data_IF_841562269834
#
_entry.id   IF_841562269834
#
_cell.length_a   1.000
_cell.length_b   1.000
_cell.length_c   1.000
_cell.angle_alpha   90.00
_cell.angle_beta   90.00
_cell.angle_gamma   90.00
#
_symmetry.space_group_name_H-M   'P 1'
#
loop_
_entity.id
_entity.type
_entity.pdbx_description
1 polymer ?
#
# COMPACT_ATOMS: atom_id res chain seq x y z
N UNK A 1 -11.47 -5.47 -13.60
CA UNK A 1 -12.01 -6.75 -13.73
C UNK A 1 -12.72 -6.92 -12.89
N UNK A 2 -14.37 -7.46 -12.84
CA UNK A 2 -15.35 -7.06 -12.09
C UNK A 2 -15.25 -8.11 -11.07
N UNK A 3 -14.24 -8.64 -10.54
CA UNK A 3 -14.16 -9.63 -9.21
C UNK A 3 -13.02 -8.87 -8.70
N UNK A 4 -12.32 -7.72 -8.94
CA UNK A 4 -11.86 -6.76 -8.02
C UNK A 4 -12.32 -5.28 -7.47
N UNK A 5 -12.12 -5.56 -6.16
CA UNK A 5 -12.60 -4.60 -5.22
C UNK A 5 -11.83 -3.68 -5.13
N UNK A 6 -11.83 -2.29 -5.41
CA UNK A 6 -10.71 -1.05 -4.91
C UNK A 6 -11.06 -0.07 -3.90
N UNK A 7 -10.03 -0.21 -2.95
CA UNK A 7 -10.33 1.00 -1.56
C UNK A 7 -9.21 1.62 -1.67
N UNK A 8 -9.56 3.00 -1.42
CA UNK A 8 -8.90 4.35 -1.37
C UNK A 8 -9.61 4.77 -0.43
N UNK A 9 -8.38 5.98 0.26
CA UNK A 9 -9.24 7.09 1.63
C UNK A 9 -9.81 7.82 0.74
N UNK A 10 -9.56 8.07 0.06
CA UNK A 10 -10.34 9.47 -1.16
C UNK A 10 -11.17 8.88 -2.12
N UNK A 11 -12.56 9.50 -2.36
CA UNK A 11 -13.09 9.66 -3.21
C UNK A 11 -13.11 11.05 -4.13
N UNK A 12 -12.84 11.17 -4.50
CA UNK A 12 -12.59 12.72 -4.92
C UNK A 12 -12.17 12.68 -6.78
N UNK A 13 -12.49 14.11 -7.25
CA UNK A 13 -11.59 14.82 -8.35
C UNK A 13 -10.94 15.69 -7.90
N UNK A 14 -10.05 16.33 -8.85
CA UNK A 14 -9.04 17.07 -8.81
C UNK A 14 -8.31 17.62 -10.21
N UNK A 15 -7.76 18.50 -10.46
CA UNK A 15 -7.00 18.96 -11.55
C UNK A 15 -5.52 19.06 -10.82
N UNK A 16 -4.92 18.13 -11.27
CA UNK A 16 -3.63 17.96 -10.86
C UNK A 16 -2.72 19.78 -11.63
N UNK A 17 -1.69 19.77 -10.94
CA UNK A 17 -1.03 21.10 -11.53
C UNK A 17 0.09 20.98 -12.90
N UNK A 18 -0.32 19.86 -13.76
CA UNK A 18 -0.02 19.59 -14.59
C UNK A 18 -1.05 19.70 -15.92
N UNK A 19 -2.14 20.41 -15.36
CA UNK A 19 -3.83 20.22 -15.75
C UNK A 19 -4.37 19.23 -16.25
N UNK A 20 -3.85 17.73 -15.66
CA UNK A 20 -5.12 16.56 -16.00
C UNK A 20 -5.48 16.01 -14.73
N UNK A 21 -6.51 16.16 -15.31
CA UNK A 21 -7.59 15.55 -13.93
C UNK A 21 -7.62 14.23 -13.29
N UNK A 22 -7.23 13.78 -12.09
CA UNK A 22 -7.34 12.87 -11.60
C UNK A 22 -8.69 12.91 -11.04
N UNK A 23 -8.80 11.36 -11.18
CA UNK A 23 -10.31 10.76 -10.74
C UNK A 23 -10.08 9.74 -9.49
N UNK A 24 -10.63 10.02 -8.65
CA UNK A 24 -10.71 8.74 -7.55
C UNK A 24 -11.39 8.46 -6.98
N UNK A 25 -12.66 7.00 -7.85
CA UNK A 25 -13.41 6.82 -7.40
C UNK A 25 -13.42 4.90 -7.09
N UNK A 26 -13.23 4.99 -5.63
CA UNK A 26 -13.38 3.44 -4.99
C UNK A 26 -14.44 3.27 -4.83
N UNK A 27 -15.08 1.69 -4.91
CA UNK A 27 -15.85 0.67 -4.74
C UNK A 27 -15.50 0.74 -3.51
N UNK A 28 -15.11 0.85 -2.19
CA UNK A 28 -14.96 1.16 -0.42
C UNK A 28 -14.42 2.02 -0.44
N UNK A 29 -14.60 3.04 0.74
CA UNK A 29 -13.76 4.32 0.97
C UNK A 29 -13.07 3.93 1.58
N UNK A 30 -12.23 3.68 2.56
CA UNK A 30 -11.45 2.88 3.76
C UNK A 30 -9.81 3.26 3.43
N UNK A 31 -9.81 2.87 5.17
CA UNK A 31 -8.33 3.37 5.50
C UNK A 31 -7.74 1.61 5.60
N UNK A 32 -6.65 1.54 4.98
CA UNK A 32 -5.68 0.31 4.99
C UNK A 32 -5.36 -0.24 5.94
N UNK A 33 -5.27 0.48 7.24
CA UNK A 33 -4.86 0.60 8.52
C UNK A 33 -5.68 -0.19 9.33
N UNK A 34 -7.22 0.01 8.75
CA UNK A 34 -8.67 -0.80 9.43
C UNK A 34 -9.40 -1.10 8.21
N UNK A 35 -9.05 -2.02 7.66
CA UNK A 35 -10.24 -2.70 6.44
C UNK A 35 -11.39 -2.88 6.96
N UNK A 36 -12.34 -2.16 6.34
CA UNK A 36 -13.54 -2.41 6.28
C UNK A 36 -14.24 -3.71 5.86
N UNK A 37 -13.99 -4.70 5.95
CA UNK A 37 -13.32 -6.32 5.31
C UNK A 37 -13.05 -7.38 6.41
N UNK A 38 -14.00 -8.57 6.30
CA UNK A 38 -14.19 -9.38 7.26
C UNK A 38 -12.32 -10.24 7.37
N UNK A 39 -12.38 -10.97 7.79
CA UNK A 39 -11.24 -11.97 7.72
C UNK A 39 -11.22 -12.74 7.33
N UNK A 40 -9.94 -13.34 6.53
CA UNK A 40 -10.02 -14.64 4.95
C UNK A 40 -11.49 -14.24 3.76
N UNK A 41 -10.99 -12.70 3.40
CA UNK A 41 -11.82 -12.58 2.46
C UNK A 41 -11.77 -12.94 1.23
N UNK A 42 -10.31 -12.74 0.95
CA UNK A 42 -9.41 -12.65 -0.56
C UNK A 42 -8.42 -13.42 -0.38
N UNK A 43 -8.42 -13.83 -1.73
CA UNK A 43 -7.39 -14.88 -1.94
C UNK A 43 -5.98 -14.12 -2.07
N UNK A 44 -6.17 -12.74 -2.99
CA UNK A 44 -5.27 -11.92 -3.72
C UNK A 44 -5.04 -10.61 -3.00
N UNK A 45 -4.66 -9.96 -2.10
CA UNK A 45 -4.49 -8.28 -2.04
C UNK A 45 -3.21 -7.90 -3.23
N UNK A 46 -3.46 -6.41 -3.57
CA UNK A 46 -2.51 -6.08 -4.16
C UNK A 46 -2.58 -4.69 -3.29
N UNK A 47 -1.78 -4.60 -2.39
CA UNK A 47 -1.07 -3.19 -1.70
C UNK A 47 0.05 -2.26 -1.97
N UNK A 48 -0.45 -0.97 -2.56
CA UNK A 48 0.60 0.35 -2.91
C UNK A 48 0.19 1.52 -1.92
N UNK A 49 0.88 1.46 -0.69
CA UNK A 49 0.52 2.44 0.07
C UNK A 49 1.34 3.54 -0.64
N UNK A 50 0.58 5.09 -0.09
CA UNK A 50 2.06 5.84 -0.02
C UNK A 50 2.85 5.87 0.17
N UNK A 51 4.39 6.10 -1.06
CA UNK A 51 5.85 5.30 -0.68
C UNK A 51 6.41 7.03 -0.10
N UNK A 52 5.83 7.96 -0.47
CA UNK A 52 6.54 9.76 -0.43
C UNK A 52 6.39 9.92 0.97
N UNK A 53 7.46 10.14 1.45
CA UNK A 53 7.96 10.72 2.99
C UNK A 53 7.68 12.37 3.81
N UNK A 54 8.34 12.72 2.31
CA UNK A 54 8.85 14.35 2.24
C UNK A 54 7.91 14.99 1.11
N UNK A 55 6.73 15.50 1.31
CA UNK A 55 6.06 16.37 0.30
C UNK A 55 6.53 17.67 1.03
N UNK A 56 6.51 18.83 -0.32
CA UNK A 56 6.33 19.47 -0.01
C UNK A 56 5.00 20.26 0.66
N UNK A 57 5.30 21.36 2.04
CA UNK A 57 4.17 22.25 2.79
C UNK A 57 3.41 22.20 1.89
N UNK A 58 2.34 22.20 1.01
CA UNK A 58 1.44 22.47 0.20
C UNK A 58 0.85 21.20 -0.70
N UNK A 59 1.98 19.85 -0.40
CA UNK A 59 1.26 18.80 -0.84
C UNK A 59 0.46 18.22 -0.04
N UNK A 60 -0.91 17.67 -0.82
CA UNK A 60 -1.89 17.39 -0.75
C UNK A 60 -1.65 15.64 0.64
N UNK A 61 -0.59 14.91 0.25
CA UNK A 61 -0.47 13.49 0.91
C UNK A 61 0.12 14.06 2.32
N UNK A 62 0.97 15.29 2.49
CA UNK A 62 1.56 16.22 3.52
C UNK A 62 0.39 16.25 4.94
N UNK A 63 -0.48 16.45 4.17
CA UNK A 63 -1.85 16.77 5.56
C UNK A 63 -2.18 15.90 5.53
N UNK A 64 -2.23 14.36 5.29
CA UNK A 64 -3.15 13.10 5.40
C UNK A 64 -2.67 12.20 6.30
N UNK A 65 -1.27 12.29 6.25
CA UNK A 65 -0.43 10.44 6.62
C UNK A 65 0.31 11.44 7.80
N UNK A 66 0.39 12.58 8.00
CA UNK A 66 1.38 13.34 9.61
C UNK A 66 2.72 13.17 9.33
N UNK A 67 3.37 13.92 10.13
CA UNK A 67 5.01 14.46 10.10
C UNK A 67 5.98 13.30 10.38
N UNK A 68 5.79 12.40 11.29
CA UNK A 68 6.27 11.82 11.97
C UNK A 68 6.89 10.19 11.49
N UNK A 69 8.19 10.09 11.14
CA UNK A 69 8.76 9.10 10.63
C UNK A 69 7.91 7.71 11.24
N UNK A 70 7.89 7.74 12.61
CA UNK A 70 7.75 7.11 13.74
C UNK A 70 6.35 6.37 13.17
N UNK A 71 5.36 7.10 13.15
CA UNK A 71 3.83 6.63 12.63
C UNK A 71 3.50 6.11 11.42
N UNK A 72 4.51 6.25 10.73
CA UNK A 72 4.37 5.97 9.47
C UNK A 72 5.04 4.19 9.34
N UNK A 73 6.23 3.72 9.82
CA UNK A 73 6.45 2.87 10.28
C UNK A 73 5.59 2.08 10.53
N UNK A 74 5.11 2.67 12.15
CA UNK A 74 3.27 1.78 12.34
C UNK A 74 2.41 1.48 11.63
N UNK A 75 1.77 2.68 10.71
CA UNK A 75 0.68 2.61 9.88
C UNK A 75 1.09 1.75 8.54
N UNK A 76 2.59 1.43 7.84
CA UNK A 76 3.00 0.39 7.07
C UNK A 76 2.43 -0.73 7.48
N UNK A 77 3.23 -1.00 9.09
CA UNK A 77 3.11 -2.19 9.63
C UNK A 77 1.02 -2.65 9.73
N UNK A 78 0.80 -1.53 10.42
CA UNK A 78 -1.05 -2.06 10.68
C UNK A 78 -1.42 -2.65 9.07
N UNK A 79 -0.93 -1.89 8.24
CA UNK A 79 -1.67 -2.25 6.55
C UNK A 79 -0.95 -3.62 6.05
N UNK A 80 0.06 -4.04 6.73
CA UNK A 80 0.53 -5.13 6.23
C UNK A 80 -0.13 -6.39 7.13
N UNK A 81 -0.13 -5.50 8.17
CA UNK A 81 -1.38 -6.71 9.25
C UNK A 81 -2.80 -7.03 8.80
N UNK A 82 -3.43 -5.67 8.36
CA UNK A 82 -4.70 -6.07 8.07
C UNK A 82 -4.55 -6.68 6.10
N UNK A 83 -3.73 -6.81 5.50
CA UNK A 83 -3.59 -7.36 4.50
C UNK A 83 -3.56 -8.69 4.78
N UNK A 84 -3.00 -9.13 5.52
CA UNK A 84 -2.67 -10.66 5.99
C UNK A 84 -3.66 -10.81 6.55
N UNK A 85 -4.65 -10.31 7.41
CA UNK A 85 -6.08 -10.15 8.23
C UNK A 85 -7.16 -10.92 6.84
N UNK A 86 -7.19 -10.00 6.12
CA UNK A 86 -8.28 -10.27 4.71
C UNK A 86 -7.95 -11.03 3.86
N UNK A 87 -6.30 -11.67 3.92
CA UNK A 87 -6.20 -12.75 2.58
C UNK A 87 -6.38 -14.05 3.63
N UNK A 88 -7.13 -14.60 2.78
CA UNK A 88 -7.43 -16.34 2.70
C UNK A 88 -5.90 -16.85 3.41
N UNK A 89 -6.08 -17.97 4.30
CA UNK A 89 -5.14 -19.03 4.51
C UNK A 89 -4.33 -19.58 2.96
N UNK A 90 -3.08 -19.17 2.74
CA UNK A 90 -2.48 -19.48 1.35
C UNK A 90 -2.54 -18.24 0.38
N UNK A 91 -3.22 -16.96 1.09
CA UNK A 91 -3.30 -16.60 -0.12
C UNK A 91 -2.58 -15.32 -0.14
N UNK A 92 -2.01 -14.35 -1.32
CA UNK A 92 -1.24 -13.96 -1.93
C UNK A 92 -1.51 -12.10 -1.26
N UNK A 93 -0.35 -11.53 -1.24
CA UNK A 93 -0.36 -10.51 -1.30
C UNK A 93 0.35 -9.93 -1.90
N UNK A 94 0.33 -9.36 -3.22
CA UNK A 94 1.64 -8.36 -4.05
C UNK A 94 2.03 -6.99 -3.26
N UNK A 95 2.91 -6.56 -2.98
CA UNK A 95 3.08 -5.70 -2.54
C UNK A 95 4.12 -4.54 -3.47
N UNK A 96 3.81 -3.28 -3.66
CA UNK A 96 4.38 -2.45 -4.41
C UNK A 96 4.98 -1.16 -3.76
N UNK A 97 6.40 -0.93 -3.57
CA UNK A 97 7.17 0.20 -3.06
C UNK A 97 7.56 0.69 -4.34
N UNK A 98 7.80 1.94 -3.76
CA UNK A 98 9.06 3.03 -4.46
C UNK A 98 10.02 3.08 -3.06
N UNK A 99 11.35 2.85 -3.45
CA UNK A 99 12.56 2.91 -2.42
C UNK A 99 13.05 4.39 -2.45
N UNK A 100 12.52 5.43 -2.85
CA UNK A 100 13.46 6.72 -3.32
C UNK A 100 13.70 7.21 -1.86
N UNK A 101 12.92 7.05 -0.79
CA UNK A 101 12.79 7.66 0.64
C UNK A 101 13.13 6.56 1.68
N UNK A 102 12.71 4.82 1.00
CA UNK A 102 12.97 4.22 2.36
C UNK A 102 12.81 3.03 1.65
N UNK A 103 14.49 2.51 2.35
CA UNK A 103 14.75 1.48 1.06
C UNK A 103 13.60 0.20 1.37
N UNK A 104 13.24 -0.80 0.62
CA UNK A 104 12.47 -1.99 0.55
C UNK A 104 13.14 -3.11 1.66
N UNK A 105 14.57 -3.07 1.95
CA UNK A 105 15.10 -3.79 3.03
C UNK A 105 14.16 -3.56 4.28
N UNK A 106 14.77 -2.19 4.76
CA UNK A 106 13.48 -1.73 6.12
C UNK A 106 12.19 -2.13 5.95
N UNK A 107 11.37 -2.15 4.63
CA UNK A 107 10.13 -2.24 4.21
C UNK A 107 9.66 -3.94 5.10
N UNK A 108 10.78 -4.66 4.55
CA UNK A 108 10.47 -6.19 5.01
C UNK A 108 10.76 -6.53 6.42
N UNK A 109 11.94 -5.79 7.16
CA UNK A 109 11.67 -5.68 8.55
C UNK A 109 10.64 -4.93 9.48
N UNK A 110 10.08 -4.14 8.29
CA UNK A 110 8.47 -3.22 9.72
C UNK A 110 7.28 -4.47 8.88
N UNK A 111 7.72 -5.28 8.27
CA UNK A 111 6.70 -6.12 8.15
C UNK A 111 6.81 -7.56 8.62
N UNK A 112 8.04 -7.90 8.72
CA UNK A 112 8.41 -8.70 10.20
C UNK A 112 8.42 -10.21 9.32
N UNK A 113 8.04 -10.55 7.98
CA UNK A 113 7.91 -11.10 6.81
C UNK A 113 8.81 -11.24 5.74
N UNK A 114 9.28 -12.58 5.11
CA UNK A 114 10.52 -12.14 4.43
C UNK A 114 9.11 -12.48 2.63
N UNK A 115 9.47 -11.53 1.60
CA UNK A 115 9.33 -11.71 0.53
C UNK A 115 9.36 -13.50 -0.11
N UNK A 116 8.67 -13.99 -1.19
CA UNK A 116 9.15 -14.91 -1.03
C UNK A 116 9.77 -14.39 -3.25
N UNK A 117 9.65 -13.65 -3.17
CA UNK A 117 10.20 -13.26 -4.71
C UNK A 117 9.81 -11.67 -4.66
N UNK A 118 10.59 -10.97 -5.55
CA UNK A 118 10.34 -9.78 -5.62
C UNK A 118 11.15 -9.53 -7.15
N UNK A 119 10.58 -8.14 -7.49
CA UNK A 119 11.74 -7.86 -9.25
C UNK A 119 11.08 -5.96 -9.26
N UNK A 120 12.24 -5.41 -9.58
CA UNK A 120 12.40 -4.43 -9.78
C UNK A 120 11.81 -3.82 -11.19
N UNK A 121 10.69 -3.12 -10.99
CA UNK A 121 9.84 -2.42 -12.48
C UNK A 121 10.87 -2.05 -13.89
N UNK A 122 11.83 -1.57 -13.66
CA UNK A 122 13.05 -1.33 -14.45
C UNK A 122 14.43 -1.80 -14.37
N UNK A 123 15.48 -1.54 -15.05
CA UNK A 123 16.79 -1.42 -14.74
C UNK A 123 17.30 -0.16 -13.91
N UNK A 124 16.67 1.07 -14.20
CA UNK A 124 17.31 1.94 -13.25
C UNK A 124 15.66 2.41 -12.55
N UNK A 125 14.55 1.79 -12.39
CA UNK A 125 13.68 1.78 -11.41
C UNK A 125 14.04 1.60 -9.97
N UNK A 126 13.34 2.71 -9.55
CA UNK A 126 13.43 2.14 -7.60
C UNK A 126 12.16 1.61 -7.39
N UNK A 127 10.95 1.48 -8.07
CA UNK A 127 10.07 0.81 -7.86
C UNK A 127 10.06 -0.94 -8.42
N UNK A 128 9.86 -1.62 -6.89
CA UNK A 128 9.97 -2.63 -6.86
C UNK A 128 8.11 -3.38 -6.16
N UNK A 129 8.12 -4.64 -6.83
CA UNK A 129 7.06 -5.53 -6.46
C UNK A 129 7.65 -6.71 -5.88
N UNK A 130 7.08 -6.73 -4.52
CA UNK A 130 7.31 -7.88 -3.98
C UNK A 130 5.80 -9.02 -3.78
N UNK A 131 6.21 -10.20 -3.81
CA UNK A 131 5.44 -11.25 -3.62
C UNK A 131 5.39 -11.90 -1.88
N UNK A 132 4.30 -11.87 -1.27
CA UNK A 132 4.19 -12.49 0.00
C UNK A 132 2.99 -13.59 0.49
N UNK A 133 3.44 -15.09 0.85
CA UNK A 133 2.34 -15.90 0.86
C UNK A 133 1.72 -16.03 2.50
N UNK A 134 0.30 -15.78 2.81
CA UNK A 134 -0.08 -15.70 3.97
C UNK A 134 0.44 -17.41 4.80
N UNK A 135 0.86 -17.62 5.29
CA UNK A 135 0.74 -18.72 5.88
C UNK A 135 -0.43 -19.58 6.16
N UNK A 136 -0.66 -20.98 5.64
CA UNK A 136 -1.77 -21.75 6.05
C UNK A 136 -1.87 -21.38 7.53
N UNK A 137 -1.63 -21.11 8.41
CA UNK A 137 -1.55 -21.09 10.40
C UNK A 137 -1.73 -19.20 10.51
#
# INVERSE_FOLDING_TARGET
NPLAVFMDIRDEECTLCDGRNLEVHPDVVGDFRNMPFEDATFRLVVFYPPHLVRLGANSYTAHKYGKSFSSRETGLKQGCEECMRVLKPEGVLIFKWNETQIAASRIIKIFGVNPLFGHKSGKNSKTQWMCFLKSAY
#
